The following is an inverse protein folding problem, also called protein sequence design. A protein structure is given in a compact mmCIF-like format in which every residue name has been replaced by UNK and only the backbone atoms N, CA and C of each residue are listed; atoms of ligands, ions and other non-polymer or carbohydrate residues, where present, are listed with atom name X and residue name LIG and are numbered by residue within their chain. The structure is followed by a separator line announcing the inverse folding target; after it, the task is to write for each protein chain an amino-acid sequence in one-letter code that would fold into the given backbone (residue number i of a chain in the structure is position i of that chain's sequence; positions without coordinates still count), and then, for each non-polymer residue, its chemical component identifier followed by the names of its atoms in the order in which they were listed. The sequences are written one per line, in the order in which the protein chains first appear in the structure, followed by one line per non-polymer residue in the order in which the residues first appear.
data_IF_856512723647
#
_entry.id   IF_856512723647
#
_cell.length_a   1.000
_cell.length_b   1.000
_cell.length_c   1.000
_cell.angle_alpha   90.00
_cell.angle_beta   90.00
_cell.angle_gamma   90.00
#
_symmetry.space_group_name_H-M   'P 1'
#
loop_
_entity.id
_entity.type
_entity.pdbx_description
1 polymer ?
#
# COMPACT_ATOMS: atom_id res chain seq x y z
N UNK A 1 -35.70 -23.29 70.99
CA UNK A 1 -34.20 -22.81 70.35
C UNK A 1 -33.67 -22.09 71.92
N UNK A 2 -32.51 -22.85 72.05
CA UNK A 2 -31.67 -22.33 73.04
C UNK A 2 -30.12 -22.29 71.90
N UNK A 3 -29.74 -21.29 71.80
CA UNK A 3 -28.30 -20.99 70.92
C UNK A 3 -28.96 -20.20 69.94
N UNK A 4 -27.96 -19.11 69.62
CA UNK A 4 -28.30 -18.08 68.75
C UNK A 4 -29.32 -18.34 67.31
N UNK A 5 -30.54 -17.92 68.08
CA UNK A 5 -31.99 -18.11 66.76
C UNK A 5 -31.42 -17.03 65.84
N UNK A 6 -30.59 -16.92 64.91
CA UNK A 6 -30.75 -16.18 63.55
C UNK A 6 -32.30 -16.18 63.28
N UNK A 7 -32.55 -14.70 63.34
CA UNK A 7 -33.83 -14.64 62.58
C UNK A 7 -34.52 -14.82 61.72
N UNK A 8 -35.04 -15.63 61.16
CA UNK A 8 -35.52 -16.46 60.36
C UNK A 8 -36.30 -14.99 59.28
N UNK A 9 -35.31 -14.45 58.11
CA UNK A 9 -36.06 -13.44 57.35
C UNK A 9 -36.72 -14.55 56.48
N UNK A 10 -37.92 -13.63 56.19
CA UNK A 10 -38.65 -14.08 55.00
C UNK A 10 -38.07 -13.24 53.75
N UNK A 11 -37.90 -13.67 53.12
CA UNK A 11 -37.65 -13.30 51.42
C UNK A 11 -38.12 -14.00 50.43
N UNK A 12 -38.38 -13.57 49.52
CA UNK A 12 -38.94 -14.30 48.35
C UNK A 12 -37.91 -15.53 47.57
N UNK A 13 -36.08 -14.33 47.72
CA UNK A 13 -35.21 -15.09 46.99
C UNK A 13 -33.87 -14.47 47.82
N UNK A 14 -32.85 -15.35 47.54
CA UNK A 14 -31.54 -14.57 48.23
C UNK A 14 -30.75 -13.50 46.83
N UNK A 15 -30.16 -12.71 47.86
CA UNK A 15 -29.31 -11.63 47.66
C UNK A 15 -28.82 -12.00 46.06
N UNK A 16 -29.20 -11.12 44.96
CA UNK A 16 -28.01 -11.66 43.65
C UNK A 16 -26.86 -11.15 44.05
N UNK A 17 -25.58 -12.29 43.89
CA UNK A 17 -24.21 -12.24 44.10
C UNK A 17 -23.64 -10.80 42.80
N UNK A 18 -22.60 -10.06 42.96
CA UNK A 18 -21.80 -9.81 42.44
C UNK A 18 -21.49 -10.27 40.63
N UNK A 19 -21.67 -9.77 39.48
CA UNK A 19 -21.69 -10.88 38.33
C UNK A 19 -23.25 -10.88 37.70
N UNK A 20 -24.54 -10.77 38.49
CA UNK A 20 -25.45 -10.62 38.14
C UNK A 20 -26.32 -9.75 38.61
N UNK A 21 -27.68 -9.29 37.88
CA UNK A 21 -28.31 -8.41 37.62
C UNK A 21 -30.00 -8.76 38.20
N UNK A 22 -30.71 -8.13 38.87
CA UNK A 22 -31.96 -8.88 39.06
C UNK A 22 -32.76 -8.69 37.87
N UNK A 23 -33.63 -9.45 37.85
CA UNK A 23 -34.92 -9.76 36.58
C UNK A 23 -36.10 -10.06 37.33
N UNK A 24 -37.14 -9.27 36.99
CA UNK A 24 -38.57 -9.49 37.68
C UNK A 24 -38.94 -10.43 36.73
N UNK A 25 -39.64 -11.56 37.57
CA UNK A 25 -40.38 -12.59 36.98
C UNK A 25 -41.89 -11.72 36.71
N UNK A 26 -41.88 -11.92 35.75
CA UNK A 26 -43.41 -11.40 35.12
C UNK A 26 -44.67 -11.66 36.05
N UNK A 27 -44.84 -12.98 36.50
CA UNK A 27 -45.68 -13.13 37.28
C UNK A 27 -45.76 -13.47 39.07
N UNK A 28 -44.85 -12.83 39.33
CA UNK A 28 -44.59 -13.16 40.97
C UNK A 28 -43.93 -11.71 41.83
N UNK A 29 -43.81 -11.28 43.06
CA UNK A 29 -43.02 -10.04 43.51
C UNK A 29 -41.61 -10.58 44.29
N UNK A 30 -41.09 -11.41 43.29
CA UNK A 30 -39.72 -12.13 43.13
C UNK A 30 -38.92 -11.69 42.44
N UNK A 31 -37.61 -12.15 42.57
CA UNK A 31 -36.52 -11.67 41.78
C UNK A 31 -35.52 -12.79 40.97
N UNK A 32 -35.57 -12.99 39.73
CA UNK A 32 -34.55 -13.98 39.29
C UNK A 32 -32.66 -12.88 39.19
N UNK A 33 -31.95 -14.02 39.36
CA UNK A 33 -30.66 -13.63 39.47
C UNK A 33 -30.26 -13.71 38.11
N UNK A 34 -29.86 -13.03 36.96
CA UNK A 34 -29.56 -13.12 35.99
C UNK A 34 -28.28 -12.88 35.67
N UNK A 35 -27.00 -13.83 35.30
CA UNK A 35 -25.87 -12.91 34.89
C UNK A 35 -25.75 -11.95 34.07
N UNK A 36 -24.55 -11.20 33.86
CA UNK A 36 -24.66 -9.59 32.97
C UNK A 36 -23.82 -10.39 31.42
N UNK A 37 -24.21 -9.62 30.84
CA UNK A 37 -23.47 -9.81 29.46
C UNK A 37 -22.17 -9.50 28.94
N UNK A 38 -21.37 -9.98 28.21
CA UNK A 38 -20.41 -9.34 27.72
C UNK A 38 -19.63 -8.20 27.62
N UNK A 39 -18.40 -7.88 28.35
CA UNK A 39 -18.00 -6.32 28.51
C UNK A 39 -18.86 -5.74 29.75
N UNK A 40 -19.95 -6.31 30.39
CA UNK A 40 -20.79 -5.58 31.57
C UNK A 40 -20.54 -6.47 32.54
N UNK A 41 -20.82 -5.73 33.89
CA UNK A 41 -20.27 -6.34 35.28
C UNK A 41 -21.16 -5.37 36.46
N UNK A 42 -21.25 -6.22 37.47
CA UNK A 42 -21.57 -5.45 38.75
C UNK A 42 -20.45 -6.06 39.89
N UNK A 43 -20.42 -5.09 40.55
CA UNK A 43 -19.52 -4.98 41.87
C UNK A 43 -20.38 -4.89 43.27
N UNK A 44 -21.76 -4.87 43.03
CA UNK A 44 -22.44 -5.20 44.50
C UNK A 44 -23.63 -6.08 44.25
N UNK A 45 -24.14 -6.52 45.79
CA UNK A 45 -25.41 -7.36 45.66
C UNK A 45 -26.61 -6.36 45.20
N UNK A 46 -27.42 -7.22 44.48
CA UNK A 46 -28.70 -6.95 44.28
C UNK A 46 -28.64 -5.15 43.63
N UNK A 47 -27.87 -5.61 42.21
CA UNK A 47 -27.95 -4.47 41.25
C UNK A 47 -28.83 -5.02 40.34
N UNK A 48 -29.64 -3.44 39.94
CA UNK A 48 -30.94 -3.26 38.90
C UNK A 48 -30.45 -3.90 37.45
N UNK A 49 -28.89 -3.35 37.11
CA UNK A 49 -28.79 -3.08 36.05
C UNK A 49 -27.28 -3.97 36.07
N UNK A 50 -27.10 -4.04 34.80
CA UNK A 50 -24.94 -4.52 34.64
C UNK A 50 -24.79 -3.03 34.31
N UNK A 51 -23.56 -2.52 34.69
CA UNK A 51 -22.76 -1.41 34.05
C UNK A 51 -22.01 -2.01 32.78
N UNK A 52 -21.23 -1.08 31.92
CA UNK A 52 -20.75 -1.35 30.90
C UNK A 52 -19.28 -0.69 31.41
N UNK A 53 -18.73 -1.71 31.32
CA UNK A 53 -16.83 -1.37 31.18
C UNK A 53 -16.50 -0.48 30.65
N UNK A 54 -16.85 -0.35 29.21
CA UNK A 54 -15.85 0.61 27.77
C UNK A 54 -16.51 1.96 28.30
N UNK A 55 -17.78 2.16 28.86
CA UNK A 55 -18.47 3.69 29.61
C UNK A 55 -17.97 3.94 30.53
N UNK A 56 -17.33 3.13 31.40
CA UNK A 56 -16.99 3.11 32.95
C UNK A 56 -15.60 3.33 32.90
N UNK A 57 -14.45 2.75 32.15
CA UNK A 57 -13.15 2.81 32.42
C UNK A 57 -12.34 3.27 30.95
N UNK A 58 -13.30 3.30 29.73
CA UNK A 58 -12.92 3.80 28.41
C UNK A 58 -12.42 2.44 27.57
N UNK A 59 -11.92 2.25 26.71
CA UNK A 59 -11.96 1.39 25.91
C UNK A 59 -10.12 1.11 25.62
N UNK A 60 -10.66 -0.54 25.60
CA UNK A 60 -9.82 -1.33 26.17
C UNK A 60 -10.10 -2.43 27.81
N UNK A 61 -11.35 -1.61 27.77
CA UNK A 61 -11.43 -2.81 29.00
C UNK A 61 -13.08 -3.79 29.07
N UNK A 62 -12.49 -4.80 29.56
CA UNK A 62 -13.41 -6.02 29.29
C UNK A 62 -13.76 -6.68 30.81
N UNK A 63 -14.78 -7.15 30.61
CA UNK A 63 -15.52 -7.69 32.39
C UNK A 63 -14.28 -8.88 32.36
N UNK A 64 -14.21 -9.00 33.73
CA UNK A 64 -13.92 -10.69 33.85
C UNK A 64 -14.87 -11.90 34.01
N UNK A 65 -14.11 -13.01 34.14
CA UNK A 65 -15.09 -14.37 33.44
C UNK A 65 -16.31 -14.04 34.34
N UNK A 66 -15.93 -13.57 35.93
CA UNK A 66 -17.36 -13.63 36.68
C UNK A 66 -18.02 -12.42 36.78
N UNK A 67 -17.90 -11.58 35.37
CA UNK A 67 -18.73 -10.39 35.35
C UNK A 67 -18.53 -9.76 36.82
N UNK A 68 -18.05 -9.76 37.94
CA UNK A 68 -17.60 -9.46 39.31
C UNK A 68 -16.83 -7.64 39.35
N UNK A 69 -15.87 -7.47 37.80
CA UNK A 69 -15.22 -5.91 37.61
C UNK A 69 -14.33 -6.63 36.61
N UNK A 70 -14.26 -4.90 36.38
CA UNK A 70 -13.36 -4.72 34.82
C UNK A 70 -12.01 -5.20 34.75
N UNK A 71 -11.18 -5.54 33.69
CA UNK A 71 -9.92 -6.27 33.48
C UNK A 71 -9.46 -5.64 32.00
N UNK A 72 -8.27 -4.70 32.13
CA UNK A 72 -7.69 -4.18 30.46
C UNK A 72 -7.81 -5.41 29.71
N UNK A 73 -7.70 -5.59 28.96
CA UNK A 73 -8.10 -6.10 27.62
C UNK A 73 -6.74 -6.17 26.92
N UNK A 74 -5.75 -7.58 26.72
CA UNK A 74 -4.83 -7.97 25.95
C UNK A 74 -4.81 -7.04 24.16
N UNK A 75 -3.87 -6.53 24.48
CA UNK A 75 -3.65 -5.52 23.32
C UNK A 75 -2.75 -6.22 22.09
N UNK A 76 -3.71 -6.58 21.04
CA UNK A 76 -3.29 -6.96 19.77
C UNK A 76 -2.60 -6.17 18.65
N UNK A 77 -1.46 -6.19 18.64
CA UNK A 77 -0.64 -5.26 17.34
C UNK A 77 0.06 -6.40 16.76
N UNK A 78 0.61 -5.62 15.30
CA UNK A 78 1.68 -6.30 14.41
C UNK A 78 3.28 -6.49 15.22
N UNK A 79 3.36 -7.69 15.87
CA UNK A 79 4.37 -7.30 16.96
C UNK A 79 5.74 -7.72 16.26
N UNK A 80 6.94 -7.57 16.89
CA UNK A 80 8.41 -8.29 16.40
C UNK A 80 8.44 -9.36 16.50
N UNK A 81 7.99 -9.90 17.67
CA UNK A 81 8.28 -11.24 17.78
C UNK A 81 7.48 -11.88 17.39
N UNK A 82 6.36 -11.84 16.64
CA UNK A 82 5.44 -12.49 15.66
C UNK A 82 6.41 -12.93 14.40
N UNK A 83 5.63 -14.57 13.90
CA UNK A 83 6.52 -14.85 13.04
C UNK A 83 5.95 -14.36 11.43
N UNK A 84 4.84 -13.42 11.41
CA UNK A 84 4.50 -12.87 10.42
C UNK A 84 6.01 -11.35 10.21
N UNK A 85 6.27 -11.00 11.46
CA UNK A 85 7.19 -10.20 11.34
C UNK A 85 8.58 -10.50 11.20
N UNK A 86 8.85 -11.46 11.79
CA UNK A 86 10.06 -12.58 11.88
C UNK A 86 10.35 -12.81 9.71
N UNK A 87 9.23 -13.49 8.74
CA UNK A 87 9.00 -13.59 8.17
C UNK A 87 9.12 -12.77 6.82
N UNK A 88 8.54 -11.62 7.10
CA UNK A 88 8.45 -10.49 6.53
C UNK A 88 9.78 -9.59 6.63
N UNK A 89 10.63 -9.38 7.78
CA UNK A 89 12.32 -9.18 7.93
C UNK A 89 13.24 -9.47 6.87
N UNK A 90 13.13 -11.02 7.30
CA UNK A 90 13.93 -11.80 5.94
C UNK A 90 13.65 -11.75 4.86
N UNK A 91 12.50 -11.75 4.43
CA UNK A 91 12.21 -11.43 2.95
C UNK A 91 12.51 -10.20 2.51
N UNK A 92 12.29 -8.99 3.18
CA UNK A 92 13.28 -7.42 3.14
C UNK A 92 14.76 -7.33 2.80
N UNK A 93 15.40 -8.29 3.79
CA UNK A 93 16.44 -8.35 3.78
C UNK A 93 16.89 -9.34 3.04
N UNK A 94 16.55 -10.16 1.82
CA UNK A 94 16.74 -11.26 1.02
C UNK A 94 16.28 -9.97 -0.43
N UNK A 95 15.55 -9.49 -0.50
CA UNK A 95 15.05 -8.72 -1.63
C UNK A 95 15.77 -7.08 -1.87
N UNK A 96 16.26 -6.68 -0.59
CA UNK A 96 17.48 -5.64 -0.24
C UNK A 96 18.70 -6.53 -0.84
N UNK A 97 19.26 -7.84 -0.43
CA UNK A 97 20.39 -8.08 -1.22
C UNK A 97 20.58 -8.32 -2.50
N UNK A 98 18.98 -9.05 -3.10
CA UNK A 98 18.93 -8.94 -4.50
C UNK A 98 19.06 -7.88 -5.10
N UNK A 99 18.35 -6.30 -4.77
CA UNK A 99 18.12 -5.43 -5.11
C UNK A 99 19.38 -4.81 -5.50
N UNK A 100 20.28 -5.08 -4.19
CA UNK A 100 21.82 -4.51 -4.59
C UNK A 100 22.39 -5.00 -5.44
N UNK A 101 22.67 -6.62 -5.53
CA UNK A 101 23.06 -6.83 -6.47
C UNK A 101 22.60 -6.60 -8.11
N UNK A 102 21.67 -6.45 -8.65
CA UNK A 102 20.77 -6.17 -9.96
C UNK A 102 21.48 -4.63 -10.08
N UNK A 103 21.57 -3.64 -9.09
CA UNK A 103 22.28 -1.87 -8.93
C UNK A 103 23.54 -1.84 -9.54
N UNK A 104 23.91 -2.96 -8.74
CA UNK A 104 25.71 -3.22 -8.62
C UNK A 104 26.16 -3.59 -10.16
N UNK A 105 25.08 -4.33 -10.98
CA UNK A 105 25.56 -4.28 -12.52
C UNK A 105 25.22 -3.15 -13.63
N UNK A 106 24.26 -2.72 -13.13
CA UNK A 106 23.29 -1.50 -14.06
C UNK A 106 24.72 -0.50 -13.37
N UNK A 107 25.66 -0.43 -12.41
CA UNK A 107 26.39 0.59 -11.67
C UNK A 107 27.43 0.09 -13.03
N UNK A 108 28.17 -1.09 -13.02
CA UNK A 108 29.27 -1.61 -13.79
C UNK A 108 28.88 -1.71 -15.26
N UNK A 109 28.19 -1.54 -15.47
CA UNK A 109 27.63 -1.65 -17.00
C UNK A 109 27.34 -0.35 -17.33
N UNK A 110 27.68 0.89 -17.08
CA UNK A 110 27.30 2.63 -16.77
C UNK A 110 27.16 2.51 -18.05
N UNK A 111 28.00 2.10 -19.13
CA UNK A 111 28.87 3.08 -20.69
C UNK A 111 27.69 1.86 -21.64
N UNK A 112 27.27 0.71 -21.12
CA UNK A 112 26.16 0.14 -21.94
C UNK A 112 24.86 1.25 -23.03
N UNK A 113 24.82 0.54 -24.07
CA UNK A 113 23.77 1.59 -25.15
C UNK A 113 22.74 1.28 -24.50
N UNK A 114 22.20 -0.11 -24.09
CA UNK A 114 21.24 -0.65 -23.51
C UNK A 114 20.67 0.72 -21.89
N UNK A 115 22.14 0.93 -21.06
CA UNK A 115 21.48 1.79 -19.98
C UNK A 115 21.24 3.22 -19.92
N UNK A 116 22.59 3.65 -21.15
CA UNK A 116 22.34 4.89 -21.32
C UNK A 116 20.56 4.82 -22.27
N UNK A 117 20.67 4.04 -23.17
CA UNK A 117 19.45 3.70 -23.80
C UNK A 117 17.92 4.83 -23.10
N UNK A 118 17.96 3.75 -21.77
CA UNK A 118 16.91 3.42 -20.50
C UNK A 118 16.95 4.62 -19.52
N UNK A 119 17.80 6.08 -20.03
CA UNK A 119 17.71 6.88 -19.29
C UNK A 119 18.38 6.16 -17.62
N UNK A 120 19.12 6.49 -17.65
CA UNK A 120 20.43 6.19 -16.06
C UNK A 120 19.84 7.13 -15.23
N UNK A 121 19.73 8.12 -15.02
CA UNK A 121 18.94 8.56 -13.96
C UNK A 121 18.00 8.24 -13.88
N UNK A 122 16.53 8.17 -14.06
CA UNK A 122 15.32 7.80 -14.16
C UNK A 122 15.50 6.29 -13.12
N UNK A 123 16.50 5.73 -13.62
CA UNK A 123 16.79 4.07 -13.71
C UNK A 123 17.13 4.08 -12.11
N UNK A 124 18.19 4.85 -12.07
CA UNK A 124 18.98 5.65 -10.14
C UNK A 124 17.60 5.63 -8.86
N UNK A 125 17.39 6.23 -9.57
CA UNK A 125 15.82 7.16 -9.08
C UNK A 125 14.93 5.92 -8.64
N UNK A 126 14.52 4.97 -9.88
CA UNK A 126 13.63 3.87 -9.78
C UNK A 126 14.40 2.62 -8.30
N UNK A 127 15.78 2.58 -8.29
CA UNK A 127 16.48 1.49 -7.16
C UNK A 127 16.18 2.45 -5.94
N UNK A 128 16.24 3.59 -6.08
CA UNK A 128 16.44 4.31 -4.75
C UNK A 128 14.56 4.01 -4.09
N UNK A 129 13.87 4.49 -4.92
CA UNK A 129 12.12 4.30 -4.58
C UNK A 129 11.75 2.28 -4.01
N UNK A 130 12.57 1.57 -4.65
CA UNK A 130 12.28 0.37 -4.41
C UNK A 130 13.26 -0.53 -3.17
N UNK A 131 14.04 0.55 -3.21
CA UNK A 131 15.26 -0.11 -1.77
C UNK A 131 14.19 0.90 -0.59
N UNK A 132 13.87 2.22 -0.56
CA UNK A 132 12.70 2.41 0.52
C UNK A 132 11.26 1.77 0.79
N UNK A 133 10.88 1.28 -0.71
CA UNK A 133 10.00 -0.14 -0.51
C UNK A 133 10.03 -0.99 0.48
N UNK A 134 11.48 -1.49 0.30
CA UNK A 134 12.00 -2.94 1.01
C UNK A 134 11.56 -2.48 2.67
N UNK A 135 12.24 -1.39 2.95
CA UNK A 135 11.97 -1.11 4.50
C UNK A 135 10.69 -0.52 4.89
N UNK A 136 9.59 -0.50 4.12
CA UNK A 136 8.21 -0.10 4.68
C UNK A 136 7.70 -1.09 6.36
N UNK A 137 8.29 -2.39 6.15
CA UNK A 137 7.76 -3.02 7.03
C UNK A 137 8.41 -2.32 8.48
N UNK A 138 9.70 -1.90 8.42
CA UNK A 138 9.97 -1.31 9.45
C UNK A 138 8.86 -0.30 10.23
N UNK A 139 8.32 0.81 9.21
CA UNK A 139 7.56 1.64 9.61
C UNK A 139 5.96 0.77 10.27
N UNK A 140 5.68 -0.15 9.42
CA UNK A 140 4.17 -0.54 10.19
C UNK A 140 4.49 -1.85 11.28
N UNK A 141 5.60 -2.62 11.34
CA UNK A 141 5.64 -3.55 12.64
C UNK A 141 6.08 -3.22 13.88
N UNK A 142 5.52 -3.08 14.94
CA UNK A 142 5.59 -3.14 16.29
C UNK A 142 4.51 -2.05 16.82
N UNK A 143 4.74 -1.51 18.22
CA UNK A 143 3.77 -1.12 18.70
C UNK A 143 3.42 0.14 18.30
N UNK A 144 1.85 0.45 17.64
CA UNK A 144 1.88 1.45 17.12
C UNK A 144 2.34 3.03 17.90
N UNK A 145 2.56 4.05 17.84
CA UNK A 145 2.82 5.46 18.74
C UNK A 145 2.48 6.25 17.56
N UNK A 146 2.44 7.26 18.07
CA UNK A 146 2.41 8.59 18.01
C UNK A 146 2.78 8.86 16.10
N UNK A 147 4.56 8.74 16.37
CA UNK A 147 5.47 9.59 15.27
C UNK A 147 4.88 8.43 14.61
N UNK A 148 5.07 7.05 14.32
CA UNK A 148 4.65 5.97 13.60
C UNK A 148 3.04 6.19 12.80
N UNK A 149 2.59 6.43 13.51
CA UNK A 149 1.38 6.58 12.91
C UNK A 149 1.10 7.69 12.06
N UNK A 150 1.97 8.55 12.00
CA UNK A 150 1.93 9.85 10.89
C UNK A 150 2.92 9.54 9.64
N UNK A 151 3.68 8.71 10.25
CA UNK A 151 5.03 8.33 9.07
C UNK A 151 4.72 7.24 8.30
N UNK A 152 3.59 6.32 8.75
CA UNK A 152 3.10 5.42 8.01
C UNK A 152 2.40 5.92 6.26
N UNK A 153 1.25 6.47 6.61
CA UNK A 153 0.42 7.23 5.11
C UNK A 153 1.53 7.95 4.45
N UNK A 154 2.52 8.49 5.11
CA UNK A 154 3.25 9.83 4.33
C UNK A 154 4.18 8.54 3.36
N UNK A 155 4.85 7.95 3.87
CA UNK A 155 5.92 6.89 3.73
C UNK A 155 5.61 5.96 2.68
N UNK A 156 4.32 5.58 2.77
CA UNK A 156 4.07 4.45 1.78
C UNK A 156 3.47 5.04 0.59
N UNK A 157 2.45 6.06 0.58
CA UNK A 157 2.00 6.98 -0.29
C UNK A 157 3.77 7.26 -0.89
N UNK A 158 4.61 7.96 -0.60
CA UNK A 158 5.36 8.56 -1.54
C UNK A 158 6.46 7.31 -1.96
N UNK A 159 6.92 6.45 -1.33
CA UNK A 159 7.41 5.57 -1.71
C UNK A 159 6.78 4.29 -2.95
N UNK A 160 5.55 4.28 -2.86
CA UNK A 160 4.55 3.43 -4.07
C UNK A 160 4.70 4.23 -5.09
N UNK A 161 4.25 5.61 -4.96
CA UNK A 161 4.24 6.24 -6.34
C UNK A 161 5.08 6.89 -7.07
N UNK A 162 6.10 7.12 -6.70
CA UNK A 162 7.82 7.31 -6.77
C UNK A 162 8.27 6.28 -8.15
N UNK A 163 7.90 4.90 -7.43
CA UNK A 163 8.61 3.90 -8.38
C UNK A 163 7.32 4.06 -9.70
N UNK A 164 5.98 4.56 -9.63
CA UNK A 164 4.92 3.98 -10.59
C UNK A 164 5.19 5.20 -11.90
N UNK A 165 5.60 6.24 -10.96
CA UNK A 165 6.15 7.23 -11.46
C UNK A 165 7.21 7.42 -12.46
N UNK A 166 8.30 7.02 -11.87
CA UNK A 166 9.36 7.01 -12.84
C UNK A 166 9.28 5.86 -13.84
N UNK A 167 8.52 4.50 -13.71
CA UNK A 167 7.95 3.69 -14.79
C UNK A 167 7.37 4.42 -15.62
N UNK A 168 6.14 5.48 -15.49
CA UNK A 168 5.51 6.43 -16.31
C UNK A 168 6.29 7.12 -17.53
N UNK A 169 7.23 8.09 -16.69
CA UNK A 169 8.04 8.93 -17.51
C UNK A 169 9.22 7.89 -18.46
N UNK A 170 9.51 6.97 -18.01
CA UNK A 170 9.99 5.97 -18.73
C UNK A 170 9.30 5.48 -20.38
N UNK A 171 8.06 4.85 -19.73
CA UNK A 171 7.27 5.02 -20.80
C UNK A 171 6.92 6.48 -22.15
N UNK A 172 6.37 7.39 -20.85
CA UNK A 172 6.34 8.45 -21.90
C UNK A 172 7.31 8.57 -23.10
N UNK A 173 8.00 8.65 -22.80
CA UNK A 173 9.52 9.33 -23.07
C UNK A 173 9.65 8.14 -24.42
N UNK A 174 9.55 6.82 -23.71
CA UNK A 174 9.54 5.94 -25.52
C UNK A 174 8.11 6.59 -26.37
N UNK A 175 7.21 6.50 -26.04
CA UNK A 175 6.05 7.23 -26.88
C UNK A 175 6.60 8.30 -27.36
N UNK A 176 7.03 9.67 -26.87
CA UNK A 176 7.96 10.60 -27.56
C UNK A 176 8.78 10.55 -28.58
N UNK A 177 9.88 9.42 -28.27
CA UNK A 177 10.67 9.04 -29.12
C UNK A 177 10.01 8.73 -30.68
N UNK A 178 8.79 7.65 -30.77
CA UNK A 178 7.98 7.25 -31.60
C UNK A 178 6.79 7.63 -32.77
N UNK A 179 6.68 8.88 -31.61
CA UNK A 179 5.41 9.77 -32.20
C UNK A 179 6.45 11.42 -32.82
N UNK A 180 7.38 11.67 -32.85
CA UNK A 180 8.31 12.63 -33.26
C UNK A 180 8.06 12.81 -34.99
N UNK A 181 7.66 13.77 -35.40
CA UNK A 181 7.99 13.63 -36.99
C UNK A 181 9.33 13.96 -38.06
N UNK A 182 9.47 13.10 -39.00
CA UNK A 182 11.22 13.11 -39.26
C UNK A 182 11.63 14.45 -39.52
N UNK A 183 11.17 15.67 -39.95
CA UNK A 183 11.53 16.48 -40.32
C UNK A 183 12.10 17.83 -39.23
N UNK A 184 12.05 17.83 -38.24
CA UNK A 184 12.45 18.68 -37.41
C UNK A 184 13.63 17.88 -36.09
N UNK A 185 14.96 17.23 -36.55
CA UNK A 185 15.30 16.71 -35.52
C UNK A 185 16.07 17.21 -34.38
N UNK A 186 16.66 18.32 -35.13
CA UNK A 186 17.37 19.36 -34.40
C UNK A 186 17.20 20.56 -33.18
N UNK A 187 15.42 20.79 -33.36
CA UNK A 187 15.12 21.76 -32.41
C UNK A 187 14.01 20.80 -32.19
N UNK A 188 13.96 19.98 -32.22
CA UNK A 188 13.17 19.20 -31.27
C UNK A 188 13.74 18.30 -30.67
N UNK A 189 15.10 18.38 -30.38
CA UNK A 189 15.59 17.45 -29.47
C UNK A 189 15.55 18.36 -28.19
N UNK A 190 16.09 19.65 -28.22
CA UNK A 190 16.12 20.85 -27.28
C UNK A 190 14.50 20.93 -26.41
N UNK A 191 13.62 21.02 -27.63
CA UNK A 191 12.13 21.78 -27.08
C UNK A 191 11.96 20.19 -26.43
N UNK A 192 12.09 19.27 -26.78
CA UNK A 192 11.80 17.33 -25.98
C UNK A 192 12.60 17.77 -24.55
N UNK A 193 13.46 17.88 -24.81
CA UNK A 193 14.67 17.87 -23.14
C UNK A 193 14.24 18.84 -22.21
N UNK A 194 13.67 19.83 -22.67
CA UNK A 194 12.63 20.86 -21.78
C UNK A 194 11.48 20.47 -21.46
N UNK A 195 10.83 19.90 -22.15
CA UNK A 195 9.22 19.23 -22.00
C UNK A 195 9.90 18.17 -21.16
N UNK A 196 10.29 17.17 -21.40
CA UNK A 196 10.15 15.91 -20.13
C UNK A 196 10.87 16.68 -18.68
N UNK A 197 11.99 17.55 -19.26
CA UNK A 197 12.22 18.25 -17.64
C UNK A 197 11.42 18.79 -16.74
N UNK A 198 10.50 19.63 -17.71
CA UNK A 198 9.09 20.40 -17.19
C UNK A 198 8.23 19.30 -16.88
N UNK A 199 8.20 18.12 -17.38
CA UNK A 199 7.22 17.41 -16.96
C UNK A 199 7.36 16.51 -15.60
N UNK A 200 8.78 16.17 -15.77
CA UNK A 200 9.84 15.85 -14.40
C UNK A 200 9.39 16.90 -13.08
N UNK A 201 9.26 17.66 -13.19
CA UNK A 201 9.47 19.02 -12.16
C UNK A 201 7.55 19.43 -11.73
N UNK A 202 7.15 19.01 -12.92
CA UNK A 202 5.60 19.15 -12.54
C UNK A 202 5.10 18.22 -11.77
N UNK A 203 5.32 16.96 -12.18
CA UNK A 203 4.98 15.52 -11.20
C UNK A 203 5.91 15.32 -9.74
N UNK A 204 6.85 16.19 -9.47
CA UNK A 204 7.94 16.21 -8.67
C UNK A 204 6.99 17.49 -7.62
N UNK A 205 6.71 18.24 -8.29
CA UNK A 205 5.64 19.19 -7.43
C UNK A 205 4.70 18.50 -7.20
N UNK A 206 3.42 18.18 -7.87
CA UNK A 206 2.60 17.65 -7.47
C UNK A 206 2.58 16.02 -6.52
N UNK A 207 3.42 15.37 -6.69
CA UNK A 207 4.38 14.11 -5.67
C UNK A 207 4.41 15.20 -4.02
N UNK A 208 4.78 16.29 -4.18
CA UNK A 208 5.20 17.31 -2.99
C UNK A 208 4.03 17.86 -2.73
N UNK A 209 3.13 18.33 -3.07
CA UNK A 209 1.69 18.78 -2.69
C UNK A 209 1.13 17.65 -2.24
N UNK A 210 1.53 16.45 -2.53
CA UNK A 210 0.20 15.02 -1.91
C UNK A 210 0.80 14.95 -0.73
N UNK A 211 1.75 14.10 -1.00
CA UNK A 211 2.88 14.63 0.46
C UNK A 211 2.98 15.51 1.68
N UNK A 212 3.01 16.84 1.18
CA UNK A 212 2.63 17.75 1.79
C UNK A 212 1.29 18.11 2.42
N UNK A 213 0.62 17.83 1.79
CA UNK A 213 -0.89 18.12 2.54
C UNK A 213 -1.36 16.65 3.01
N UNK A 214 -0.74 15.84 3.24
CA UNK A 214 -0.72 14.38 3.82
C UNK A 214 -0.46 14.68 4.70
N UNK A 215 1.11 15.48 5.03
CA UNK A 215 1.68 15.94 6.03
C UNK A 215 0.98 16.93 7.45
N UNK A 216 0.28 17.52 6.01
CA UNK A 216 -0.36 18.86 6.87
C UNK A 216 -1.46 18.41 7.62
N UNK A 217 -2.32 17.17 6.60
CA UNK A 217 -3.84 16.56 7.85
C UNK A 217 -3.24 15.78 8.24
N UNK A 218 -1.97 15.17 8.82
CA UNK A 218 -1.87 14.98 9.90
C UNK A 218 -1.38 15.85 11.12
N UNK A 219 -0.67 16.84 10.56
CA UNK A 219 -0.10 17.94 11.63
C UNK A 219 -1.47 18.44 12.47
N UNK A 220 -2.46 18.61 11.69
CA UNK A 220 -3.97 19.55 11.87
C UNK A 220 -4.75 18.32 12.53
N UNK A 221 -4.57 17.31 11.98
CA UNK A 221 -5.25 16.27 12.29
C UNK A 221 -4.78 14.91 13.15
N UNK A 222 -3.79 15.71 14.42
CA UNK A 222 -3.29 14.00 14.57
C UNK A 222 -3.70 13.05 15.25
N UNK A 223 -2.98 11.50 14.29
CA UNK A 223 -3.22 10.42 14.49
C UNK A 223 -3.01 9.53 16.00
N UNK A 224 -4.15 9.74 16.82
CA UNK A 224 -4.12 9.01 18.41
C UNK A 224 -3.88 7.29 17.84
N UNK A 225 -3.25 6.68 19.30
CA UNK A 225 -3.08 5.52 19.09
C UNK A 225 -4.74 5.05 19.83
N UNK A 226 -5.56 4.35 18.93
CA UNK A 226 -7.02 4.13 19.27
C UNK A 226 -7.01 2.50 19.18
N UNK A 227 -7.98 2.05 20.02
CA UNK A 227 -8.42 0.52 20.61
C UNK A 227 -9.78 0.40 19.83
N UNK A 228 -9.38 -0.89 19.13
CA UNK A 228 -10.02 -1.55 17.86
C UNK A 228 -10.60 -2.97 18.53
N UNK A 229 -12.17 -2.90 18.82
CA UNK A 229 -12.46 -3.99 19.45
C UNK A 229 -12.57 -5.39 18.09
N UNK A 230 -11.68 -6.39 17.83
CA UNK A 230 -11.56 -7.67 17.06
C UNK A 230 -12.13 -8.56 17.81
N UNK A 231 -12.20 -9.07 18.88
CA UNK A 231 -13.03 -9.91 19.72
C UNK A 231 -13.52 -9.43 21.30
N UNK A 232 -14.03 -9.71 21.77
CA UNK A 232 -14.61 -9.63 23.16
C UNK A 232 -13.72 -9.61 24.23
N UNK A 233 -12.17 -10.54 23.85
CA UNK A 233 -11.21 -11.33 24.81
C UNK A 233 -9.96 -10.12 24.18
N UNK A 234 -9.89 -9.54 23.50
CA UNK A 234 -9.01 -8.51 22.92
C UNK A 234 -9.33 -7.27 22.24
N UNK A 235 -7.97 -6.38 22.18
CA UNK A 235 -8.17 -5.07 21.78
C UNK A 235 -7.50 -5.24 20.50
N UNK A 236 -7.82 -4.39 19.29
CA UNK A 236 -6.79 -4.40 18.33
C UNK A 236 -6.18 -3.09 18.46
N UNK A 237 -5.12 -2.46 18.67
CA UNK A 237 -4.51 -1.74 18.72
C UNK A 237 -3.78 -0.61 17.74
N UNK A 238 -4.17 0.42 17.09
CA UNK A 238 -3.88 0.69 15.70
C UNK A 238 -3.98 2.24 15.65
N UNK A 239 -4.09 3.19 14.44
CA UNK A 239 -3.94 4.46 14.61
C UNK A 239 -5.10 5.03 14.03
N UNK A 240 -5.74 5.81 14.50
CA UNK A 240 -7.11 6.28 14.35
C UNK A 240 -7.58 6.89 13.02
N UNK A 241 -8.96 7.11 12.99
CA UNK A 241 -9.91 6.83 11.81
C UNK A 241 -8.96 8.27 11.17
N UNK A 242 -8.49 9.22 11.64
CA UNK A 242 -7.51 9.66 10.21
C UNK A 242 -6.64 9.01 9.37
N UNK A 243 -5.89 7.94 10.10
CA UNK A 243 -4.89 7.30 9.14
C UNK A 243 -5.62 6.24 8.34
N UNK A 244 -6.84 6.02 8.46
CA UNK A 244 -7.70 5.61 7.39
C UNK A 244 -7.93 6.50 6.05
N UNK A 245 -8.51 7.75 6.47
CA UNK A 245 -8.21 8.99 5.19
C UNK A 245 -7.36 9.54 4.75
N UNK A 246 -6.23 9.60 5.19
CA UNK A 246 -4.96 9.08 4.81
C UNK A 246 -4.16 8.41 3.79
N UNK A 247 -4.29 6.90 4.07
CA UNK A 247 -4.15 6.17 2.98
C UNK A 247 -5.15 6.08 2.52
N UNK A 248 -6.69 6.42 2.54
CA UNK A 248 -7.37 6.42 0.64
C UNK A 248 -7.23 7.47 0.29
N UNK A 249 -6.44 8.66 0.30
CA UNK A 249 -5.85 9.55 -0.47
C UNK A 249 -4.42 8.90 -0.98
N UNK A 250 -3.91 8.55 -0.53
CA UNK A 250 -2.72 8.42 -0.84
C UNK A 250 -3.29 6.95 -1.57
N UNK A 251 -4.07 6.26 -1.83
CA UNK A 251 -4.44 5.00 -2.61
C UNK A 251 -5.46 5.52 -3.65
N UNK A 252 -5.96 6.46 -3.92
CA UNK A 252 -6.58 7.28 -5.12
C UNK A 252 -5.41 7.75 -5.87
N UNK A 253 -4.30 8.52 -5.35
CA UNK A 253 -3.32 9.04 -5.75
C UNK A 253 -2.57 7.37 -6.55
N UNK A 254 -1.40 7.09 -5.99
CA UNK A 254 -1.55 5.63 -6.65
C UNK A 254 -2.28 5.01 -7.80
N UNK A 255 -3.40 4.42 -7.55
CA UNK A 255 -4.74 4.41 -8.47
C UNK A 255 -4.31 5.20 -9.71
N UNK A 256 -4.74 6.74 -9.78
CA UNK A 256 -4.20 7.48 -10.47
C UNK A 256 -3.16 7.84 -11.80
N UNK A 257 -2.01 7.05 -10.82
CA UNK A 257 -0.95 7.42 -11.28
C UNK A 257 -0.60 5.87 -12.21
N UNK A 258 -1.27 4.51 -11.47
CA UNK A 258 -0.93 3.04 -12.07
C UNK A 258 -1.93 3.36 -13.12
N UNK A 259 -2.89 4.01 -13.51
CA UNK A 259 -3.78 3.53 -14.50
C UNK A 259 -2.92 4.65 -15.88
N UNK A 260 -2.72 5.91 -15.48
CA UNK A 260 -2.45 6.54 -16.51
C UNK A 260 -0.72 5.57 -16.47
N UNK A 261 -0.55 5.34 -15.56
CA UNK A 261 0.66 4.31 -16.66
C UNK A 261 0.66 3.16 -17.54
N UNK A 262 -0.88 2.69 -17.10
CA UNK A 262 -1.23 1.22 -18.10
C UNK A 262 -1.62 1.98 -18.89
N UNK A 263 -2.03 2.73 -19.12
CA UNK A 263 -2.48 3.89 -20.59
C UNK A 263 -1.55 4.04 -21.64
N UNK A 264 -0.41 4.89 -20.84
CA UNK A 264 0.83 4.86 -21.35
C UNK A 264 1.23 3.34 -21.81
N UNK A 265 1.79 2.54 -21.09
CA UNK A 265 2.34 1.37 -21.81
C UNK A 265 1.82 0.71 -22.60
N UNK A 266 0.12 0.65 -22.55
CA UNK A 266 -1.02 -0.13 -23.86
C UNK A 266 -0.50 0.63 -24.85
N UNK A 267 -0.11 2.27 -25.24
CA UNK A 267 0.09 2.80 -26.27
C UNK A 267 1.26 2.23 -27.15
N UNK A 268 2.34 2.36 -26.36
CA UNK A 268 3.45 2.07 -26.62
C UNK A 268 3.76 0.17 -27.21
N UNK A 269 2.62 -0.66 -26.59
CA UNK A 269 2.22 -2.09 -27.83
C UNK A 269 2.42 -1.76 -28.64
N UNK A 270 1.66 -0.89 -29.56
CA UNK A 270 1.56 -1.00 -30.68
C UNK A 270 2.72 -0.53 -31.72
N UNK A 271 4.20 -0.13 -30.80
CA UNK A 271 5.49 0.12 -31.79
C UNK A 271 5.76 -1.22 -31.82
N UNK A 272 6.70 -1.43 -33.14
CA UNK A 272 7.45 -2.26 -33.54
C UNK A 272 7.95 -3.53 -32.49
N UNK A 273 7.86 -4.92 -32.57
CA UNK A 273 7.85 -5.42 -31.77
C UNK A 273 9.40 -5.56 -31.29
N UNK A 274 10.39 -5.09 -31.96
CA UNK A 274 11.65 -5.70 -31.39
C UNK A 274 12.57 -5.33 -30.17
N UNK A 275 11.65 -4.22 -29.53
CA UNK A 275 11.49 -4.33 -27.93
C UNK A 275 10.58 -4.85 -26.71
N UNK A 276 11.00 -6.06 -26.35
CA UNK A 276 10.44 -6.94 -25.42
C UNK A 276 10.09 -6.22 -23.99
N UNK A 277 11.27 -5.10 -23.74
CA UNK A 277 10.69 -3.97 -22.75
C UNK A 277 9.24 -3.51 -22.72
N UNK A 278 8.47 -3.12 -23.84
CA UNK A 278 7.44 -2.48 -23.53
C UNK A 278 6.46 -3.51 -23.07
N UNK A 279 6.27 -5.32 -23.23
CA UNK A 279 5.76 -6.20 -23.04
C UNK A 279 5.89 -6.32 -21.66
N UNK A 280 7.23 -6.29 -20.83
CA UNK A 280 7.68 -5.99 -19.85
C UNK A 280 6.91 -5.38 -18.51
N UNK A 281 7.24 -4.47 -19.49
CA UNK A 281 6.55 -2.83 -19.00
C UNK A 281 4.81 -2.88 -18.37
N UNK A 282 4.21 -3.37 -19.29
CA UNK A 282 2.96 -3.87 -19.52
C UNK A 282 2.66 -4.71 -18.78
N UNK A 283 3.33 -6.33 -18.44
CA UNK A 283 2.84 -7.04 -17.50
C UNK A 283 3.31 -6.93 -16.05
N UNK A 284 4.38 -5.78 -16.06
CA UNK A 284 4.61 -5.18 -14.73
C UNK A 284 3.51 -4.49 -14.19
N UNK A 285 3.27 -3.13 -14.68
CA UNK A 285 1.96 -2.52 -14.51
C UNK A 285 0.68 -2.97 -14.07
N UNK A 286 0.69 -4.19 -14.88
CA UNK A 286 -0.98 -4.93 -15.19
C UNK A 286 -0.70 -5.83 -12.94
N UNK A 287 0.59 -6.42 -13.57
CA UNK A 287 0.12 -7.29 -11.98
C UNK A 287 0.48 -6.62 -10.76
N UNK A 288 1.20 -4.78 -10.86
CA UNK A 288 1.43 -4.41 -9.59
C UNK A 288 -0.19 -3.62 -9.53
N UNK A 289 -1.11 -3.42 -9.94
CA UNK A 289 -2.59 -3.07 -10.05
C UNK A 289 -3.31 -4.42 -9.97
N UNK A 290 -3.38 -5.45 -9.86
CA UNK A 290 -3.96 -6.51 -8.89
C UNK A 290 -3.56 -6.51 -8.05
N UNK A 291 -2.07 -6.64 -7.53
CA UNK A 291 -1.72 -6.61 -6.17
C UNK A 291 -2.52 -5.77 -5.45
N UNK A 292 -2.20 -4.51 -5.67
CA UNK A 292 -2.51 -3.34 -5.23
C UNK A 292 -4.35 -3.22 -5.27
N UNK A 293 -5.45 -3.56 -6.15
CA UNK A 293 -6.93 -4.17 -5.92
C UNK A 293 -6.87 -4.68 -4.77
N UNK A 294 -6.19 -6.20 -4.69
CA UNK A 294 -6.30 -7.00 -3.52
C UNK A 294 -5.55 -6.45 -2.81
N UNK A 295 -4.98 -5.83 -2.23
CA UNK A 295 -4.95 -5.59 -1.02
C UNK A 295 -5.52 -4.22 -0.25
N UNK A 296 -6.56 -3.47 -1.18
CA UNK A 296 -7.09 -2.37 -0.75
C UNK A 296 -8.49 -2.91 -0.10
N UNK A 297 -9.13 -3.90 -0.78
CA UNK A 297 -10.15 -5.16 -0.72
C UNK A 297 -9.83 -5.46 0.42
N UNK A 298 -9.07 -6.13 1.08
CA UNK A 298 -8.41 -6.92 1.95
C UNK A 298 -8.50 -5.93 3.31
N UNK A 299 -7.91 -4.71 3.14
CA UNK A 299 -7.29 -4.04 3.96
C UNK A 299 -8.94 -2.79 4.43
N UNK A 300 -9.77 -3.19 3.54
CA UNK A 300 -10.97 -2.63 3.36
C UNK A 300 -11.66 -3.01 4.81
N UNK A 301 -11.98 -4.37 4.64
CA UNK A 301 -13.00 -5.30 5.11
C UNK A 301 -12.14 -5.84 6.26
N UNK A 302 -10.70 -5.64 6.86
CA UNK A 302 -10.46 -6.03 7.97
C UNK A 302 -10.26 -4.89 9.43
N UNK A 303 -11.10 -5.50 10.48
CA UNK A 303 -11.08 -4.82 11.54
C UNK A 303 -9.80 -5.18 12.44
N UNK A 304 -8.92 -5.91 11.97
CA UNK A 304 -8.13 -6.01 12.70
C UNK A 304 -6.88 -5.21 11.76
N UNK A 305 -6.24 -3.94 12.73
CA UNK A 305 -5.38 -3.07 12.15
C UNK A 305 -3.93 -3.58 11.93
N UNK A 306 -3.72 -4.59 12.70
CA UNK A 306 -1.97 -5.57 12.70
C UNK A 306 -2.38 -5.88 11.50
N UNK A 307 -3.14 -6.59 10.93
CA UNK A 307 -3.70 -7.32 9.89
C UNK A 307 -4.02 -6.37 8.61
N UNK A 308 -4.22 -5.43 8.62
CA UNK A 308 -4.25 -4.46 7.96
C UNK A 308 -2.65 -3.94 7.27
N UNK A 309 -2.00 -4.09 8.60
CA UNK A 309 -0.74 -2.98 8.81
C UNK A 309 0.03 -4.70 7.59
N UNK A 310 -0.23 -5.92 7.84
CA UNK A 310 0.07 -6.57 7.27
C UNK A 310 0.09 -6.76 5.84
N UNK A 311 -0.73 -6.53 5.41
CA UNK A 311 -1.30 -6.70 4.20
C UNK A 311 -0.97 -5.51 3.43
N UNK A 312 -0.23 -3.96 3.84
CA UNK A 312 0.10 -3.19 3.17
C UNK A 312 1.70 -3.53 3.15
N UNK A 313 2.57 -4.33 4.40
CA UNK A 313 3.97 -4.95 3.97
C UNK A 313 3.86 -5.32 2.87
N UNK A 314 2.88 -6.65 2.81
CA UNK A 314 3.62 -7.45 1.62
C UNK A 314 3.12 -6.96 0.25
N UNK A 315 2.38 -5.69 0.57
CA UNK A 315 2.08 -5.22 -0.88
C UNK A 315 3.43 -4.07 -1.30
N UNK A 316 3.77 -3.51 -0.41
CA UNK A 316 5.29 -2.53 -0.96
C UNK A 316 6.40 -3.93 -1.05
N UNK A 317 6.37 -4.58 -0.33
CA UNK A 317 7.20 -6.16 -0.80
C UNK A 317 7.26 -6.80 -2.04
N UNK A 318 5.87 -6.93 -2.49
CA UNK A 318 5.95 -7.78 -4.11
C UNK A 318 5.99 -6.73 -4.90
N UNK A 319 5.51 -4.96 -4.57
CA UNK A 319 6.04 -4.28 -5.39
C UNK A 319 7.23 -4.32 -6.17
N UNK A 320 8.20 -4.31 -4.91
CA UNK A 320 9.58 -3.84 -5.49
C UNK A 320 10.01 -5.65 -6.27
N UNK A 321 9.48 -6.78 -5.58
CA UNK A 321 9.54 -7.95 -6.36
C UNK A 321 9.22 -8.03 -8.06
N UNK A 322 8.10 -7.62 -7.76
CA UNK A 322 7.76 -7.58 -9.27
C UNK A 322 8.06 -6.44 -10.37
N UNK A 323 8.75 -5.61 -10.12
CA UNK A 323 9.43 -4.44 -10.93
C UNK A 323 10.77 -5.36 -10.88
N UNK A 324 11.70 -5.65 -9.95
CA UNK A 324 13.34 -6.33 -10.32
C UNK A 324 13.07 -7.35 -10.91
N UNK A 325 11.53 -8.39 -11.09
CA UNK A 325 11.54 -9.45 -11.88
C UNK A 325 11.14 -9.56 -13.24
N UNK A 326 10.31 -8.49 -13.03
CA UNK A 326 9.26 -8.54 -14.58
C UNK A 326 10.65 -7.38 -15.59
N UNK A 327 10.79 -6.50 -14.49
CA UNK A 327 11.22 -5.08 -15.47
C UNK A 327 12.79 -5.26 -15.56
N UNK A 328 13.45 -5.43 -14.48
CA UNK A 328 14.78 -5.52 -14.24
C UNK A 328 15.81 -6.20 -14.30
N UNK A 329 15.59 -7.32 -14.44
CA UNK A 329 16.29 -8.82 -14.56
C UNK A 329 16.22 -8.83 -16.29
N UNK A 330 15.24 -8.96 -16.68
CA UNK A 330 15.21 -9.20 -18.05
C UNK A 330 16.06 -8.26 -19.12
N UNK A 331 16.54 -6.89 -18.71
CA UNK A 331 17.14 -6.20 -19.38
C UNK A 331 18.70 -6.50 -18.77
N UNK A 332 18.73 -6.68 -17.55
CA UNK A 332 20.29 -7.35 -17.32
C UNK A 332 20.79 -8.73 -17.80
N UNK A 333 19.75 -9.45 -17.71
CA UNK A 333 20.00 -10.70 -18.82
C UNK A 333 20.20 -10.40 -20.44
N UNK A 334 19.78 -9.30 -21.23
CA UNK A 334 20.65 -8.74 -22.45
C UNK A 334 21.20 -8.40 -22.21
N UNK A 335 22.00 -7.11 -21.58
CA UNK A 335 23.01 -6.70 -20.72
C UNK A 335 24.40 -7.43 -20.71
N UNK A 336 24.05 -8.99 -19.83
CA UNK A 336 25.29 -9.96 -19.78
C UNK A 336 25.63 -10.85 -21.17
N UNK A 337 24.23 -11.49 -21.55
CA UNK A 337 24.29 -12.66 -22.06
C UNK A 337 24.14 -12.41 -23.54
N UNK A 338 23.51 -10.92 -24.06
CA UNK A 338 23.56 -10.62 -25.51
C UNK A 338 24.08 -9.48 -26.16
N UNK A 339 25.33 -9.35 -25.61
CA UNK A 339 26.34 -7.86 -26.07
C UNK A 339 25.98 -7.34 -27.35
N UNK A 340 25.74 -8.59 -28.28
CA UNK A 340 25.93 -8.21 -29.88
C UNK A 340 24.38 -7.15 -29.93
N UNK A 341 23.77 -7.40 -28.99
CA UNK A 341 22.27 -6.65 -29.06
C UNK A 341 22.48 -5.30 -28.31
N UNK A 342 23.78 -4.66 -27.86
CA UNK A 342 24.29 -3.41 -27.31
C UNK A 342 24.75 -2.68 -28.45
N UNK A 343 24.88 -3.28 -29.35
CA UNK A 343 25.38 -1.77 -30.76
C UNK A 343 24.82 -0.32 -31.19
N UNK A 344 25.00 0.51 -30.96
CA UNK A 344 24.61 1.82 -31.93
C UNK A 344 23.54 1.34 -33.11
N UNK A 345 24.15 0.21 -34.33
CA UNK A 345 23.49 0.34 -35.38
C UNK A 345 22.34 -0.46 -35.20
N UNK A 346 22.34 -1.84 -34.69
CA UNK A 346 21.09 -2.06 -34.18
C UNK A 346 20.03 -1.25 -33.92
N UNK A 347 20.29 -0.54 -33.18
CA UNK A 347 19.28 0.04 -32.67
C UNK A 347 18.62 1.52 -33.54
N UNK A 348 19.87 1.86 -34.22
CA UNK A 348 19.38 3.25 -35.38
C UNK A 348 18.54 2.35 -36.54
N UNK A 349 19.47 1.37 -36.53
CA UNK A 349 18.71 0.75 -38.05
C UNK A 349 17.07 0.27 -37.84
N UNK A 350 17.06 0.17 -36.44
CA UNK A 350 15.34 -0.14 -36.41
C UNK A 350 14.86 0.74 -35.85
N UNK A 351 14.96 1.87 -35.89
CA UNK A 351 14.58 3.07 -35.33
C UNK A 351 14.13 3.94 -36.99
N UNK A 352 15.38 3.75 -37.97
CA UNK A 352 14.67 3.99 -39.25
C UNK A 352 13.56 3.38 -39.73
N UNK A 353 14.04 2.11 -39.60
CA UNK A 353 12.91 0.62 -40.38
C UNK A 353 11.68 1.03 -39.94
N UNK A 354 11.40 1.34 -38.63
CA UNK A 354 10.20 2.16 -38.13
C UNK A 354 10.06 3.29 -38.79
N UNK A 355 10.48 4.55 -39.03
CA UNK A 355 10.22 5.67 -39.67
C UNK A 355 9.55 5.72 -40.92
N UNK A 356 10.88 4.58 -41.37
CA UNK A 356 10.32 4.24 -43.24
C UNK A 356 8.59 3.76 -43.45
N UNK A 357 8.64 2.40 -42.48
CA UNK A 357 7.44 1.91 -42.43
C UNK A 357 6.20 3.17 -42.44
N UNK A 358 6.10 3.98 -41.17
CA UNK A 358 5.49 4.84 -40.51
C UNK A 358 5.07 5.97 -42.05
N UNK A 359 6.41 6.22 -42.46
CA UNK A 359 6.06 7.33 -43.51
C UNK A 359 5.42 6.72 -45.09
N UNK A 360 5.87 5.28 -45.29
CA UNK A 360 5.04 4.49 -46.39
C UNK A 360 3.51 4.65 -46.19
N UNK A 361 3.38 4.05 -44.73
CA UNK A 361 1.88 3.90 -44.61
C UNK A 361 1.00 5.30 -44.78
N UNK A 362 1.39 6.62 -44.44
CA UNK A 362 0.88 7.34 -44.01
C UNK A 362 0.59 7.99 -45.66
N UNK A 363 2.13 8.10 -46.59
CA UNK A 363 1.97 8.08 -48.04
C UNK A 363 1.24 7.07 -48.84
N UNK A 364 0.77 5.62 -48.73
CA UNK A 364 -0.57 5.01 -48.98
C UNK A 364 -1.71 5.30 -48.77
N UNK A 365 -1.90 5.78 -47.21
CA UNK A 365 -3.18 6.73 -46.66
C UNK A 365 -3.72 7.53 -47.88
N UNK A 366 -2.64 8.87 -47.94
CA UNK A 366 -3.24 9.80 -48.89
C UNK A 366 -3.25 9.66 -50.38
N UNK A 367 -2.55 8.62 -50.84
CA UNK A 367 -2.89 8.12 -52.57
C UNK A 367 -4.04 7.62 -52.18
N UNK A 368 -4.87 6.41 -51.33
CA UNK A 368 -6.04 6.29 -51.52
C UNK A 368 -6.97 6.90 -51.28
N UNK A 369 -6.52 8.34 -50.14
CA UNK A 369 -7.64 9.60 -49.98
C UNK A 369 -7.66 10.13 -51.62
N UNK A 370 -7.11 10.46 -52.03
CA UNK A 370 -6.80 10.96 -53.61
C UNK A 370 -7.68 10.09 -54.21
N UNK A 371 -7.75 8.47 -54.91
CA UNK A 371 -8.34 7.51 -55.60
C UNK A 371 -9.83 8.13 -55.23
N UNK A 372 -10.13 8.27 -54.16
CA UNK A 372 -11.41 8.31 -53.67
C UNK A 372 -12.11 9.75 -53.83
N UNK A 373 -11.25 10.58 -54.28
CA UNK A 373 -12.13 11.89 -54.43
C UNK A 373 -12.16 12.15 -56.03
N UNK A 374 -11.68 11.65 -56.48
CA UNK A 374 -11.73 11.48 -58.40
C UNK A 374 -12.61 10.27 -58.71
#
# INVERSE_FOLDING_TARGET
WKGEADVVISRCDQPCPPGTRLALASDKECWTCVPCGKGQFTNAYNMASCLNCTERFGTGWGSNKNYTSCEELPQDFLSWNGHFAVGSLLFSSSCLLFTLIVLSFFVKYRHSHIVKGSNRELTYVLFVSLILSIFSPYVYIGRPTHTRCMLQPNYLSFVMSSSVLVIYFKTDRILCIFNAKPTTIDNLHLEKRKRDRLQILCFLVIELIICGSLAASTYFHQPTVDFYTVQDTSVSLGCSLAWYHQHAVAFVWFTILILGSIYKAYRVRKLPENFNEARQINFTLFILFLIWVLVSVGVANEPNHGVCSSYICIAAQLHTLVVLVFMLIPKLRIIIFQPTKNSTEAVRMQTMEYMIRKQSKASSLETLSTINLN
#
